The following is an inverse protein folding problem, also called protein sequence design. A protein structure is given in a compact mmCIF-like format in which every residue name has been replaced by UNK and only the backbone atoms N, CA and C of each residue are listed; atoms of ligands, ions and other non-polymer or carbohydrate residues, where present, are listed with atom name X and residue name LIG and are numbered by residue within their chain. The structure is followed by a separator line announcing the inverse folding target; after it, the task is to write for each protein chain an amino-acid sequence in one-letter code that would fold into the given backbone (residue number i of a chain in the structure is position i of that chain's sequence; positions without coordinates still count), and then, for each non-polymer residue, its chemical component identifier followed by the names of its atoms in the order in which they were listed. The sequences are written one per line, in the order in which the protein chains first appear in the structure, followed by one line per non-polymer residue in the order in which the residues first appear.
data_IF_344657849112
#
_entry.id   IF_344657849112
#
_cell.length_a   1.000
_cell.length_b   1.000
_cell.length_c   1.000
_cell.angle_alpha   90.00
_cell.angle_beta   90.00
_cell.angle_gamma   90.00
#
_symmetry.space_group_name_H-M   'P 1'
#
loop_
_entity.id
_entity.type
_entity.pdbx_description
1 polymer ?
#
# COMPACT_ATOMS: atom_id res chain seq x y z
N UNK A 1 11.04 -6.69 -19.81
CA UNK A 1 12.06 -6.92 -18.95
C UNK A 1 12.77 -5.75 -18.37
N UNK A 2 12.98 -4.54 -18.83
CA UNK A 2 13.95 -3.39 -18.22
C UNK A 2 13.03 -2.96 -17.30
N UNK A 3 11.82 -2.82 -18.21
CA UNK A 3 10.65 -2.40 -16.68
C UNK A 3 10.54 -2.89 -15.87
N UNK A 4 10.33 -4.51 -15.23
CA UNK A 4 10.33 -4.76 -14.29
C UNK A 4 11.66 -4.73 -12.92
N UNK A 5 12.25 -4.94 -13.95
CA UNK A 5 13.97 -4.65 -13.24
C UNK A 5 14.03 -3.16 -12.55
N UNK A 6 13.19 -2.09 -12.82
CA UNK A 6 13.16 -1.05 -12.26
C UNK A 6 12.56 -0.54 -11.64
N UNK A 7 10.76 -1.58 -11.50
CA UNK A 7 10.34 -1.45 -10.43
C UNK A 7 10.45 -2.17 -9.22
N UNK A 8 11.30 -3.73 -9.85
CA UNK A 8 11.87 -3.91 -8.10
C UNK A 8 13.32 -3.10 -7.84
N UNK A 9 13.86 -2.24 -8.52
CA UNK A 9 14.75 -1.37 -7.65
C UNK A 9 14.60 -0.87 -6.97
N UNK A 10 12.85 0.51 -7.60
CA UNK A 10 12.13 1.08 -6.62
C UNK A 10 12.20 0.84 -5.15
N UNK A 11 11.06 -0.59 -5.37
CA UNK A 11 11.04 -1.28 -4.40
C UNK A 11 12.08 -1.27 -3.61
N UNK A 12 12.76 -1.91 -3.88
CA UNK A 12 14.40 -2.49 -2.85
C UNK A 12 14.74 -1.03 -2.15
N UNK A 13 14.95 0.00 -3.10
CA UNK A 13 15.64 1.33 -2.24
C UNK A 13 13.97 1.43 -1.47
N UNK A 14 12.92 1.62 -1.63
CA UNK A 14 11.64 1.82 -0.98
C UNK A 14 11.68 1.32 0.43
N UNK A 15 12.14 -0.18 0.26
CA UNK A 15 12.05 -0.68 2.08
C UNK A 15 13.00 -0.49 2.50
N UNK A 16 14.71 -0.52 1.97
CA UNK A 16 16.04 0.30 2.48
C UNK A 16 15.87 1.43 3.04
N UNK A 17 14.98 2.98 2.54
CA UNK A 17 14.67 4.32 3.08
C UNK A 17 13.94 3.72 4.91
N UNK A 18 13.40 2.61 4.74
CA UNK A 18 12.29 2.89 5.94
C UNK A 18 13.30 1.63 6.90
N UNK A 19 14.03 0.87 7.02
CA UNK A 19 14.99 -0.27 7.06
C UNK A 19 16.10 0.69 7.92
N UNK A 20 15.96 1.59 6.98
CA UNK A 20 18.30 1.81 7.49
C UNK A 20 17.76 3.33 8.92
N UNK A 21 16.85 3.56 8.52
CA UNK A 21 16.29 4.88 9.68
C UNK A 21 15.75 4.21 11.28
N UNK A 22 15.13 2.79 11.09
CA UNK A 22 14.66 2.30 12.00
C UNK A 22 15.67 1.49 12.55
N UNK A 23 16.79 1.08 11.80
CA UNK A 23 17.70 -0.05 12.47
C UNK A 23 19.12 1.04 13.38
N UNK A 24 18.87 2.74 12.82
CA UNK A 24 19.79 3.41 13.32
C UNK A 24 19.06 4.19 14.66
N UNK A 25 17.93 4.58 14.60
CA UNK A 25 16.94 4.63 15.45
C UNK A 25 17.35 3.43 16.47
N UNK A 26 16.75 2.89 16.50
CA UNK A 26 17.04 1.29 17.56
C UNK A 26 18.17 1.64 18.14
N UNK A 27 19.26 1.34 17.24
CA UNK A 27 20.89 1.46 18.22
C UNK A 27 20.98 2.61 18.75
N UNK A 28 20.34 3.85 18.86
CA UNK A 28 20.83 5.48 19.43
C UNK A 28 19.60 5.18 20.24
N UNK A 29 18.46 4.50 20.39
CA UNK A 29 17.99 4.37 21.58
C UNK A 29 18.73 3.39 22.72
N UNK A 30 19.35 2.55 22.41
CA UNK A 30 19.68 1.79 23.11
C UNK A 30 21.45 2.40 23.33
N UNK A 31 21.81 3.10 22.99
CA UNK A 31 23.11 3.43 23.58
C UNK A 31 23.06 4.13 24.49
N UNK A 32 23.64 4.26 25.73
CA UNK A 32 23.34 5.17 26.80
C UNK A 32 23.99 6.79 26.71
N UNK A 33 22.93 7.75 27.22
CA UNK A 33 23.83 8.88 26.69
C UNK A 33 25.00 9.45 26.71
N UNK A 34 25.79 9.17 25.25
CA UNK A 34 27.14 9.70 25.48
C UNK A 34 27.06 11.11 24.81
N UNK A 35 28.07 12.04 25.71
CA UNK A 35 27.65 12.88 25.24
C UNK A 35 27.94 14.30 26.98
N UNK A 36 28.23 15.57 27.03
CA UNK A 36 28.94 16.21 28.11
C UNK A 36 27.22 17.12 28.28
N UNK A 37 26.79 16.31 29.68
CA UNK A 37 25.64 17.08 30.10
C UNK A 37 25.60 18.39 30.11
N UNK A 38 26.51 19.12 29.60
CA UNK A 38 26.81 20.77 29.83
C UNK A 38 27.37 21.18 31.15
N UNK A 39 26.99 20.18 32.04
CA UNK A 39 27.29 20.73 33.59
C UNK A 39 28.76 19.67 33.95
N UNK A 40 28.29 18.35 33.37
CA UNK A 40 29.84 17.53 34.05
C UNK A 40 30.74 17.51 32.17
N UNK A 41 32.29 18.24 32.65
CA UNK A 41 33.10 18.20 31.50
C UNK A 41 33.49 16.84 31.11
N UNK A 42 33.27 15.88 31.31
CA UNK A 42 33.63 14.87 30.63
C UNK A 42 32.66 13.50 30.66
N UNK A 43 31.74 13.21 30.19
CA UNK A 43 31.02 12.03 29.61
C UNK A 43 32.14 11.30 29.00
N UNK A 44 31.78 10.18 29.35
CA UNK A 44 32.39 8.89 28.14
C UNK A 44 31.77 9.34 26.64
N UNK A 45 33.60 9.13 25.87
CA UNK A 45 33.38 9.38 24.66
C UNK A 45 32.22 8.42 23.91
N UNK A 46 31.66 9.12 22.83
CA UNK A 46 30.44 7.91 22.06
C UNK A 46 31.01 7.42 21.03
N UNK A 47 30.69 5.86 21.71
CA UNK A 47 31.26 4.89 20.39
C UNK A 47 31.30 5.41 19.15
N UNK A 48 32.26 5.04 18.15
CA UNK A 48 32.47 5.56 16.73
C UNK A 48 30.84 4.88 15.89
N UNK A 49 30.47 4.13 16.37
CA UNK A 49 28.87 3.92 15.50
C UNK A 49 28.11 4.65 15.52
N UNK A 50 28.15 5.60 16.40
CA UNK A 50 26.73 6.86 16.73
C UNK A 50 26.90 7.57 15.33
N UNK A 51 28.26 8.11 14.94
CA UNK A 51 28.19 8.55 13.93
C UNK A 51 27.32 7.84 12.53
N UNK A 52 27.77 6.65 12.34
CA UNK A 52 27.51 5.76 11.08
C UNK A 52 26.00 5.87 11.21
N UNK A 53 25.29 5.66 12.19
CA UNK A 53 23.89 5.26 12.49
C UNK A 53 23.08 6.67 12.06
N UNK A 54 23.83 8.23 12.44
CA UNK A 54 23.08 9.21 12.47
C UNK A 54 23.23 9.61 10.58
N UNK A 55 24.46 9.33 10.23
CA UNK A 55 24.24 9.48 8.74
C UNK A 55 23.75 8.38 8.31
N UNK A 56 23.11 7.01 8.43
CA UNK A 56 22.44 6.18 7.70
C UNK A 56 21.30 6.70 7.85
N UNK A 57 20.98 7.33 9.06
CA UNK A 57 19.34 8.32 8.82
C UNK A 57 19.27 8.98 8.27
N UNK A 58 20.38 10.00 7.64
CA UNK A 58 20.30 11.39 7.15
C UNK A 58 19.92 10.96 5.91
N UNK A 59 21.70 10.31 5.36
CA UNK A 59 20.98 9.63 3.69
C UNK A 59 19.84 9.02 3.53
N UNK A 60 19.35 8.07 4.26
CA UNK A 60 18.01 7.42 4.18
C UNK A 60 16.92 8.38 3.49
N UNK A 61 16.49 9.86 4.35
CA UNK A 61 15.80 10.80 4.52
C UNK A 61 16.66 11.24 3.19
N UNK A 62 17.64 11.93 3.31
CA UNK A 62 17.59 13.52 2.08
C UNK A 62 18.43 12.45 0.58
N UNK A 63 18.73 11.63 0.39
CA UNK A 63 18.70 10.93 -0.63
C UNK A 63 18.20 9.49 -1.38
N UNK A 64 17.92 8.39 -0.49
CA UNK A 64 17.17 7.47 -0.56
C UNK A 64 15.75 7.46 -1.00
N UNK A 65 14.82 8.67 -0.03
CA UNK A 65 13.80 8.60 -0.47
C UNK A 65 13.38 9.27 -1.41
N UNK A 66 14.12 10.38 -1.79
CA UNK A 66 13.94 11.30 -2.82
C UNK A 66 13.77 10.31 -4.13
N UNK A 67 14.83 9.92 -4.23
CA UNK A 67 15.40 8.75 -5.19
C UNK A 67 14.48 7.89 -5.85
N UNK A 68 13.62 7.36 -4.54
CA UNK A 68 12.72 6.15 -4.76
C UNK A 68 11.50 7.06 -5.37
N UNK A 69 11.50 8.11 -5.18
CA UNK A 69 9.79 9.19 -5.57
C UNK A 69 10.46 9.03 -6.93
N UNK A 70 11.82 9.98 -7.36
CA UNK A 70 12.07 10.23 -8.81
C UNK A 70 11.82 9.23 -9.92
N UNK A 71 12.38 7.61 -9.27
CA UNK A 71 12.62 6.54 -10.09
C UNK A 71 10.84 6.11 -10.53
N UNK A 72 9.74 6.25 -9.52
CA UNK A 72 8.85 5.87 -9.41
C UNK A 72 7.52 6.91 -10.20
N UNK A 73 7.85 7.94 -10.21
CA UNK A 73 7.07 8.97 -10.79
C UNK A 73 7.37 9.33 -12.45
N UNK A 74 8.67 8.95 -12.80
CA UNK A 74 8.79 8.90 -14.37
C UNK A 74 7.79 7.70 -15.51
N UNK A 75 7.15 6.75 -14.52
CA UNK A 75 6.75 5.65 -15.09
C UNK A 75 5.22 5.87 -15.70
N UNK A 76 4.61 6.97 -15.78
CA UNK A 76 3.37 7.63 -16.02
C UNK A 76 2.24 7.00 -16.33
N UNK A 77 2.18 5.55 -15.58
CA UNK A 77 1.07 4.62 -15.02
C UNK A 77 0.30 5.29 -13.65
N UNK A 78 -0.55 4.83 -13.61
CA UNK A 78 -1.81 4.70 -12.35
C UNK A 78 -1.34 4.14 -11.54
N UNK A 79 -0.17 4.06 -10.83
CA UNK A 79 0.75 4.13 -9.74
C UNK A 79 0.94 5.19 -8.45
N UNK A 80 0.01 6.11 -8.50
CA UNK A 80 0.43 7.25 -7.67
C UNK A 80 -0.69 6.87 -6.26
N UNK A 81 -1.50 5.68 -6.36
CA UNK A 81 -2.46 5.17 -5.29
C UNK A 81 -1.38 4.58 -4.51
N UNK A 82 -0.12 3.66 -4.87
CA UNK A 82 0.76 3.19 -3.79
C UNK A 82 2.05 3.92 -3.63
N UNK A 83 2.21 4.78 -3.48
CA UNK A 83 3.54 5.81 -3.49
C UNK A 83 2.85 7.09 -2.37
N UNK A 84 1.20 6.90 -2.21
CA UNK A 84 0.52 7.90 -1.24
C UNK A 84 1.43 7.17 0.09
N UNK A 85 0.67 6.25 0.25
CA UNK A 85 1.09 5.93 1.71
C UNK A 85 2.28 5.61 2.19
N UNK A 86 3.14 4.80 1.16
CA UNK A 86 4.83 5.40 1.76
C UNK A 86 5.37 6.20 1.66
N UNK A 87 4.69 7.28 0.95
CA UNK A 87 5.23 9.14 1.49
C UNK A 87 4.37 8.99 2.68
N UNK A 88 3.11 8.72 2.86
CA UNK A 88 2.75 9.30 4.46
C UNK A 88 3.55 8.65 5.40
N UNK A 89 3.71 7.01 5.49
CA UNK A 89 4.22 6.56 6.48
C UNK A 89 5.20 6.99 6.81
N UNK A 90 6.71 7.37 6.00
CA UNK A 90 7.94 8.25 6.58
C UNK A 90 7.82 8.85 7.24
N UNK A 91 7.42 10.16 7.01
CA UNK A 91 7.06 11.11 7.91
C UNK A 91 6.13 10.70 9.42
N UNK A 92 5.58 10.16 9.31
CA UNK A 92 4.56 9.44 10.57
C UNK A 92 5.74 8.71 11.73
N UNK A 93 7.03 7.81 10.81
CA UNK A 93 8.19 6.85 11.40
C UNK A 93 9.16 8.11 12.59
N UNK A 94 9.06 9.05 11.59
CA UNK A 94 9.89 10.54 12.39
C UNK A 94 9.47 11.29 13.34
N UNK A 95 7.86 11.16 12.99
CA UNK A 95 7.05 12.10 14.33
C UNK A 95 7.21 11.04 15.17
N UNK A 96 6.88 9.42 15.03
CA UNK A 96 7.14 8.80 16.09
C UNK A 96 8.24 8.67 17.13
N UNK A 97 9.21 8.40 16.03
CA UNK A 97 10.84 8.53 16.37
C UNK A 97 10.70 9.79 17.07
N UNK A 98 10.63 11.08 17.12
CA UNK A 98 10.96 11.91 17.19
C UNK A 98 10.05 12.50 18.84
N UNK A 99 8.88 11.87 18.70
CA UNK A 99 8.02 11.92 20.18
C UNK A 99 8.74 11.33 21.53
N UNK A 100 8.89 9.71 21.10
CA UNK A 100 9.32 8.75 21.70
C UNK A 100 10.90 9.37 22.25
N UNK A 101 11.73 10.62 21.57
CA UNK A 101 13.12 10.78 21.93
C UNK A 101 13.07 11.83 22.63
N UNK A 102 11.82 13.34 22.25
CA UNK A 102 11.43 14.13 22.91
C UNK A 102 10.50 13.82 24.37
N UNK A 103 10.01 12.99 24.49
CA UNK A 103 8.69 12.50 25.57
C UNK A 103 9.45 11.72 26.79
N UNK A 104 10.80 10.87 25.70
CA UNK A 104 11.32 10.29 27.00
C UNK A 104 11.96 10.91 28.67
N UNK A 105 11.67 10.02 29.60
CA UNK A 105 12.15 10.78 30.96
C UNK A 105 13.26 11.58 30.92
N UNK A 106 14.56 11.21 30.17
CA UNK A 106 15.57 11.74 30.39
C UNK A 106 15.80 13.21 29.11
N UNK A 107 14.63 13.33 28.84
CA UNK A 107 14.68 14.63 27.95
C UNK A 107 14.92 16.36 28.59
N UNK A 108 15.97 16.67 28.84
CA UNK A 108 16.41 18.18 29.08
C UNK A 108 14.91 18.54 28.77
N UNK A 109 14.73 19.74 29.75
CA UNK A 109 13.61 20.92 29.18
C UNK A 109 14.11 21.87 28.08
N UNK A 110 15.12 22.05 28.16
CA UNK A 110 16.10 22.67 26.48
C UNK A 110 16.12 22.26 25.69
N UNK A 111 15.82 21.15 25.42
CA UNK A 111 15.11 20.03 24.00
C UNK A 111 14.15 19.95 23.61
N UNK A 112 13.29 19.98 24.59
CA UNK A 112 11.54 20.05 24.24
C UNK A 112 11.09 20.69 23.45
N UNK A 113 12.16 21.98 23.26
CA UNK A 113 11.33 23.06 22.13
C UNK A 113 11.73 22.68 20.85
N UNK A 114 12.94 21.67 20.77
CA UNK A 114 13.35 21.10 19.50
C UNK A 114 12.36 20.10 18.87
N UNK A 115 11.97 19.14 20.08
CA UNK A 115 10.75 18.39 19.23
C UNK A 115 9.45 18.72 19.14
N UNK A 116 9.20 19.79 19.81
CA UNK A 116 7.71 20.51 19.16
C UNK A 116 7.97 21.18 17.71
N UNK A 117 9.18 21.94 17.58
CA UNK A 117 9.65 22.29 16.29
C UNK A 117 9.62 21.25 15.35
N UNK A 118 10.04 20.13 15.22
CA UNK A 118 10.08 19.13 15.33
C UNK A 118 8.78 18.47 14.60
N UNK A 119 7.74 18.27 15.60
CA UNK A 119 6.54 17.55 15.10
C UNK A 119 6.05 18.51 14.11
N UNK A 120 6.10 19.84 14.96
CA UNK A 120 5.23 21.14 13.91
C UNK A 120 5.71 20.82 12.35
N UNK A 121 7.14 21.10 12.65
CA UNK A 121 6.95 20.71 10.85
C UNK A 121 6.72 19.33 9.97
N UNK A 122 6.80 18.60 10.48
CA UNK A 122 6.08 17.11 10.39
C UNK A 122 4.58 16.98 10.21
N UNK A 123 4.14 17.65 11.26
CA UNK A 123 2.36 18.04 10.96
C UNK A 123 1.93 19.10 9.85
N UNK A 124 3.07 19.84 9.15
CA UNK A 124 3.22 20.63 7.95
C UNK A 124 3.51 19.86 6.79
N UNK A 125 4.31 18.73 7.40
CA UNK A 125 4.58 18.03 5.78
C UNK A 125 3.44 17.59 5.68
N UNK A 126 3.02 16.53 6.63
CA UNK A 126 1.86 15.59 6.40
C UNK A 126 0.94 16.70 5.96
N UNK A 127 0.29 17.78 6.23
CA UNK A 127 -0.75 18.94 6.22
C UNK A 127 -0.71 18.59 4.47
N UNK A 128 0.49 19.31 4.45
CA UNK A 128 0.79 19.24 3.00
C UNK A 128 0.66 17.96 1.81
N UNK A 129 0.74 17.15 2.36
CA UNK A 129 0.59 15.67 1.35
C UNK A 129 -0.64 15.66 1.21
N UNK A 130 -1.44 15.79 2.19
CA UNK A 130 -3.38 15.74 2.40
C UNK A 130 -3.36 16.81 1.40
N UNK A 131 -3.42 17.73 1.56
CA UNK A 131 -4.09 18.66 1.20
C UNK A 131 -3.38 18.91 -0.56
N UNK A 132 -2.24 17.98 -1.16
CA UNK A 132 -2.14 17.78 -2.33
C UNK A 132 -2.70 16.61 -2.79
N UNK A 133 -3.04 15.70 -1.79
CA UNK A 133 -3.94 14.21 -2.47
C UNK A 133 -5.53 14.66 -2.13
N UNK A 134 -6.38 15.62 -1.48
CA UNK A 134 -7.26 16.55 -1.80
C UNK A 134 -7.50 17.44 -3.23
N UNK A 135 -6.45 17.96 -3.42
CA UNK A 135 -6.55 18.53 -4.64
C UNK A 135 -6.78 17.78 -6.10
N UNK A 136 -5.61 16.51 -5.67
CA UNK A 136 -5.64 15.99 -6.65
C UNK A 136 -6.57 14.98 -6.92
N UNK A 137 -7.63 14.56 -5.79
CA UNK A 137 -8.79 13.41 -6.21
C UNK A 137 -9.64 14.84 -6.41
N UNK A 138 -9.61 15.77 -6.41
CA UNK A 138 -11.00 16.75 -7.31
C UNK A 138 -10.83 17.11 -8.29
N UNK A 139 -9.27 17.07 -8.89
CA UNK A 139 -8.53 17.24 -10.33
C UNK A 139 -8.88 16.24 -11.18
N UNK A 140 -9.13 14.64 -10.66
CA UNK A 140 -9.43 13.71 -11.08
C UNK A 140 -11.18 13.65 -11.47
N UNK A 141 -11.88 14.06 -10.18
CA UNK A 141 -13.25 14.53 -10.76
C UNK A 141 -13.51 15.23 -11.74
N UNK A 142 -13.14 16.44 -11.78
CA UNK A 142 -13.06 17.12 -12.56
C UNK A 142 -12.80 16.68 -14.20
N UNK A 143 -11.60 15.99 -13.90
CA UNK A 143 -11.51 15.17 -15.53
C UNK A 143 -12.57 14.02 -16.03
N UNK A 144 -12.97 13.47 -14.93
CA UNK A 144 -13.97 12.80 -15.39
C UNK A 144 -15.37 13.43 -15.23
N UNK A 145 -15.50 14.51 -14.96
CA UNK A 145 -16.98 15.57 -15.09
C UNK A 145 -17.00 15.65 -16.70
N UNK A 146 -16.07 16.34 -16.75
CA UNK A 146 -15.64 16.92 -18.41
C UNK A 146 -15.71 15.88 -19.30
N UNK A 147 -15.00 14.67 -18.71
CA UNK A 147 -14.60 13.43 -20.19
C UNK A 147 -16.19 12.31 -20.12
N UNK A 148 -16.98 12.42 -19.17
CA UNK A 148 -18.59 11.95 -19.02
C UNK A 148 -19.12 12.59 -19.67
N UNK A 149 -19.15 11.46 -21.37
CA UNK A 149 -20.04 12.13 -22.73
C UNK A 149 -20.75 12.78 -21.81
N UNK A 150 -22.04 13.72 -22.97
CA UNK A 150 -22.98 14.69 -22.71
C UNK A 150 -23.41 13.73 -23.06
N UNK A 151 -24.34 12.77 -22.30
CA UNK A 151 -25.30 11.94 -22.52
C UNK A 151 -27.04 12.49 -22.32
N UNK A 152 -27.31 12.77 -23.72
CA UNK A 152 -28.25 13.39 -23.66
C UNK A 152 -29.70 12.80 -22.77
N UNK A 153 -30.49 14.32 -22.42
CA UNK A 153 -31.34 14.14 -20.64
C UNK A 153 -32.21 12.60 -21.06
N UNK A 154 -32.47 12.26 -22.37
CA UNK A 154 -33.53 11.56 -23.23
C UNK A 154 -32.72 10.13 -22.67
N UNK A 155 -31.35 9.92 -23.00
CA UNK A 155 -31.27 8.59 -22.90
C UNK A 155 -30.60 8.31 -21.01
N UNK A 156 -30.69 9.24 -20.01
CA UNK A 156 -30.25 9.18 -18.89
C UNK A 156 -31.54 8.74 -18.22
N UNK A 157 -33.13 9.58 -18.60
CA UNK A 157 -34.12 9.24 -18.01
C UNK A 157 -34.53 7.50 -19.13
N UNK A 158 -34.02 7.11 -19.63
CA UNK A 158 -34.08 5.73 -20.57
C UNK A 158 -34.09 4.62 -19.53
N UNK A 159 -31.84 5.28 -19.42
CA UNK A 159 -31.31 4.59 -18.72
C UNK A 159 -31.45 4.16 -17.30
N UNK A 160 -32.31 5.05 -16.39
CA UNK A 160 -32.76 5.49 -14.76
C UNK A 160 -34.50 4.78 -14.88
N UNK A 161 -34.72 4.53 -15.90
CA UNK A 161 -35.88 3.33 -16.59
C UNK A 161 -35.79 2.15 -16.48
N UNK A 162 -34.86 1.67 -17.18
CA UNK A 162 -33.93 0.23 -17.30
C UNK A 162 -33.80 -0.05 -16.19
N UNK A 163 -32.93 0.62 -14.77
CA UNK A 163 -32.46 0.50 -13.88
C UNK A 163 -33.33 0.41 -13.19
N UNK A 164 -34.16 0.79 -12.70
CA UNK A 164 -35.48 0.79 -11.89
C UNK A 164 -36.43 -0.62 -11.78
N UNK A 165 -36.47 -0.86 -13.88
CA UNK A 165 -37.18 -1.98 -14.07
C UNK A 165 -35.74 -3.46 -13.59
N UNK A 166 -34.59 -3.18 -13.68
CA UNK A 166 -34.24 -4.03 -13.42
C UNK A 166 -33.73 -4.27 -11.51
N UNK A 167 -34.04 -3.31 -11.30
CA UNK A 167 -33.92 -3.27 -9.40
C UNK A 167 -35.03 -4.10 -9.02
N UNK A 168 -36.30 -3.96 -9.88
CA UNK A 168 -38.07 -4.31 -9.44
C UNK A 168 -37.25 -5.99 -10.25
N UNK A 169 -36.65 -6.70 -11.12
CA UNK A 169 -36.69 -7.92 -11.63
C UNK A 169 -35.39 -8.45 -10.60
N UNK A 170 -34.67 -7.43 -10.30
CA UNK A 170 -33.59 -8.37 -9.11
C UNK A 170 -34.01 -7.93 -7.92
N UNK A 171 -35.27 -7.96 -7.55
CA UNK A 171 -35.25 -9.02 -6.07
C UNK A 171 -34.66 -9.96 -6.03
N UNK A 172 -33.91 -10.26 -5.22
CA UNK A 172 -32.85 -11.62 -5.21
C UNK A 172 -34.58 -12.22 -4.54
N UNK A 173 -34.41 -13.46 -5.23
CA UNK A 173 -35.08 -14.85 -4.70
C UNK A 173 -34.91 -14.79 -3.24
N UNK A 174 -35.77 -14.95 -2.63
CA UNK A 174 -35.92 -15.37 -1.02
C UNK A 174 -35.18 -16.39 -1.00
N UNK A 175 -34.14 -16.64 -1.33
CA UNK A 175 -33.27 -17.81 -0.92
C UNK A 175 -32.97 -18.01 0.67
N UNK A 176 -34.32 -18.93 0.83
CA UNK A 176 -34.53 -19.54 2.30
C UNK A 176 -32.77 -20.28 2.32
N UNK A 177 -32.94 -19.73 3.88
CA UNK A 177 -31.72 -20.65 4.30
C UNK A 177 -31.57 -21.80 4.44
N UNK A 178 -32.57 -22.87 4.39
CA UNK A 178 -32.72 -23.86 3.67
C UNK A 178 -32.24 -24.35 2.15
N UNK A 179 -31.85 -23.51 1.41
CA UNK A 179 -31.27 -23.41 0.11
C UNK A 179 -29.96 -22.85 0.49
N UNK A 180 -29.57 -22.56 0.95
CA UNK A 180 -28.12 -22.14 1.53
C UNK A 180 -27.63 -23.29 1.92
N UNK A 181 -28.25 -23.95 2.93
CA UNK A 181 -27.21 -25.10 3.62
C UNK A 181 -27.58 -26.64 2.36
N UNK A 182 -27.85 -26.72 1.92
CA UNK A 182 -28.04 -27.75 0.46
C UNK A 182 -27.24 -27.28 -0.35
N UNK A 183 -27.05 -25.87 -0.81
CA UNK A 183 -26.08 -25.88 -1.73
C UNK A 183 -24.75 -25.93 -1.18
N UNK A 184 -24.66 -25.23 0.56
CA UNK A 184 -23.65 -25.71 1.12
C UNK A 184 -22.94 -26.67 1.01
N UNK A 185 -23.57 -28.08 1.76
CA UNK A 185 -23.86 -29.64 1.61
C UNK A 185 -23.20 -30.08 0.24
N UNK A 186 -23.90 -29.99 -0.58
CA UNK A 186 -23.73 -30.13 -1.73
C UNK A 186 -21.88 -29.46 -2.42
N UNK A 187 -22.10 -28.20 -2.07
CA UNK A 187 -20.29 -27.69 -2.18
C UNK A 187 -19.36 -28.35 -1.58
N UNK A 188 -19.75 -28.86 -0.40
CA UNK A 188 -18.79 -29.65 0.38
C UNK A 188 -18.29 -31.04 0.08
N UNK A 189 -19.95 -31.60 -0.37
CA UNK A 189 -19.61 -33.05 -0.88
C UNK A 189 -18.69 -33.53 -1.91
N UNK A 190 -18.76 -32.01 -2.81
CA UNK A 190 -18.36 -31.92 -4.28
C UNK A 190 -16.87 -31.79 -3.84
N UNK A 191 -16.19 -31.27 -2.92
CA UNK A 191 -14.83 -30.47 -2.50
C UNK A 191 -14.57 -32.11 -2.23
N UNK A 192 -15.09 -32.96 -1.04
CA UNK A 192 -14.58 -34.09 -0.80
C UNK A 192 -14.25 -35.49 -2.03
N UNK A 193 -14.78 -35.38 -2.86
CA UNK A 193 -14.42 -36.35 -3.90
C UNK A 193 -13.18 -35.74 -4.53
N UNK A 194 -11.93 -37.15 -3.91
CA UNK A 194 -10.76 -36.83 -5.39
C UNK A 194 -10.97 -36.69 -6.38
N UNK A 195 -10.31 -35.60 -7.05
CA UNK A 195 -10.09 -35.01 -8.48
C UNK A 195 -9.41 -36.54 -8.74
N UNK A 196 -10.36 -37.55 -9.16
CA UNK A 196 -9.84 -38.92 -9.95
C UNK A 196 -10.04 -38.45 -11.09
N UNK A 197 -10.67 -37.63 -11.66
CA UNK A 197 -11.22 -37.35 -13.22
C UNK A 197 -9.48 -36.68 -13.85
N UNK A 198 -9.03 -37.51 -14.38
CA UNK A 198 -7.61 -37.53 -15.12
C UNK A 198 -7.47 -36.47 -15.52
N UNK A 199 -6.29 -36.03 -15.94
CA UNK A 199 -5.96 -34.58 -16.70
C UNK A 199 -6.95 -34.22 -17.80
N UNK A 200 -7.44 -34.82 -18.32
CA UNK A 200 -8.35 -34.44 -19.67
C UNK A 200 -9.69 -33.62 -19.33
N UNK A 201 -9.85 -34.56 -18.18
CA UNK A 201 -11.08 -33.86 -17.33
C UNK A 201 -11.20 -32.53 -16.84
N UNK A 202 -9.95 -32.29 -15.98
CA UNK A 202 -9.39 -30.92 -15.36
C UNK A 202 -9.13 -29.96 -16.91
N UNK A 203 -8.64 -30.37 -18.05
CA UNK A 203 -8.48 -29.29 -18.57
C UNK A 203 -10.10 -29.23 -19.63
N UNK A 204 -11.17 -29.71 -19.77
CA UNK A 204 -12.32 -29.88 -20.14
C UNK A 204 -13.19 -28.79 -19.30
N UNK A 205 -12.87 -29.02 -18.37
CA UNK A 205 -13.13 -28.08 -17.05
C UNK A 205 -13.21 -26.87 -17.36
N UNK A 206 -11.92 -26.84 -17.39
CA UNK A 206 -11.36 -25.20 -17.41
C UNK A 206 -11.80 -24.70 -18.78
N UNK A 207 -11.65 -25.32 -19.64
CA UNK A 207 -12.60 -24.63 -21.35
C UNK A 207 -13.65 -24.88 -21.03
N UNK A 208 -14.92 -25.27 -19.93
CA UNK A 208 -15.94 -25.07 -19.53
C UNK A 208 -15.88 -23.94 -18.69
N UNK A 209 -15.67 -23.47 -18.15
CA UNK A 209 -16.05 -22.67 -17.27
C UNK A 209 -15.35 -21.25 -18.15
N UNK A 210 -14.19 -21.54 -18.69
CA UNK A 210 -13.85 -20.05 -20.02
C UNK A 210 -15.07 -20.03 -20.82
N UNK A 211 -15.92 -20.66 -21.45
CA UNK A 211 -17.14 -20.73 -22.46
C UNK A 211 -17.99 -20.06 -21.70
N UNK A 212 -18.13 -20.12 -20.15
CA UNK A 212 -19.41 -19.76 -19.55
C UNK A 212 -19.01 -18.05 -18.98
N UNK A 213 -17.99 -17.72 -19.72
CA UNK A 213 -17.44 -16.44 -19.13
C UNK A 213 -17.09 -16.09 -17.79
N UNK A 214 -17.17 -17.44 -16.46
CA UNK A 214 -16.42 -17.22 -15.38
C UNK A 214 -15.22 -17.14 -14.73
N UNK A 215 -14.29 -17.03 -15.96
CA UNK A 215 -13.34 -16.76 -15.79
C UNK A 215 -12.01 -16.39 -17.15
N UNK A 216 -11.59 -15.47 -16.79
CA UNK A 216 -10.94 -14.73 -17.90
C UNK A 216 -9.87 -15.01 -18.69
N UNK A 217 -9.64 -14.68 -19.84
CA UNK A 217 -8.59 -15.52 -21.08
C UNK A 217 -7.07 -15.42 -20.21
N UNK A 218 -7.18 -14.41 -19.50
CA UNK A 218 -5.72 -14.74 -18.86
C UNK A 218 -5.35 -15.62 -17.82
N UNK A 219 -6.53 -15.78 -16.50
CA UNK A 219 -6.69 -17.05 -15.96
C UNK A 219 -6.69 -18.04 -16.33
N UNK A 220 -7.63 -18.22 -17.42
CA UNK A 220 -7.76 -19.97 -18.21
C UNK A 220 -5.55 -20.18 -18.40
N UNK A 221 -5.08 -19.13 -19.30
CA UNK A 221 -4.01 -19.41 -19.86
C UNK A 221 -3.00 -19.72 -18.51
N UNK A 222 -3.23 -19.05 -17.39
CA UNK A 222 -2.35 -19.18 -16.28
C UNK A 222 -2.58 -20.82 -15.71
N UNK A 223 -3.63 -21.36 -15.33
CA UNK A 223 -4.90 -22.31 -14.67
C UNK A 223 -4.19 -23.47 -15.74
N UNK A 224 -4.58 -23.21 -17.30
CA UNK A 224 -3.78 -24.22 -18.39
C UNK A 224 -2.41 -24.91 -17.95
N UNK A 225 -1.69 -23.48 -18.35
CA UNK A 225 -0.42 -24.08 -17.47
C UNK A 225 0.58 -24.67 -16.34
N UNK A 226 -0.51 -23.93 -15.22
CA UNK A 226 -0.07 -24.92 -13.87
C UNK A 226 -0.78 -26.01 -13.57
N UNK A 227 -1.53 -26.52 -14.67
CA UNK A 227 -2.27 -28.53 -14.81
C UNK A 227 -1.12 -28.77 -15.76
N UNK A 228 -0.19 -28.38 -17.28
CA UNK A 228 0.45 -28.96 -17.32
C UNK A 228 1.91 -29.26 -16.96
N UNK A 229 2.22 -28.15 -15.89
CA UNK A 229 3.34 -28.10 -15.35
C UNK A 229 3.47 -29.71 -14.09
N UNK A 230 2.09 -30.07 -13.68
CA UNK A 230 2.18 -31.24 -13.11
C UNK A 230 2.34 -32.40 -13.32
N UNK A 231 2.94 -32.51 -14.93
CA UNK A 231 2.98 -33.67 -15.72
C UNK A 231 4.67 -33.99 -15.95
#
# INVERSE_FOLDING_TARGET
MIQAIRALTGMAIGLVSVVAPSWGLYHLLRTPSCGSDGYSTFGPPCPDDVALWILGIVLSLTILAPLAIGLAGRQGTDAPVLLVPIIGLIPLGMVTGAIVSGLGPSADPDTRWIAIVGAAITALIVLRVLLGFARGAGRRRAERAERAPAVPAHELAGMAAVAATARKASAPPAVSIATLHDQLAQIADAAKQPEDGGLSVRLQRLDELRAAGSITAAEHAQRRQEILDEI
#
